data_IF_599313356344
#
_entry.id   IF_599313356344
#
_cell.length_a   1.000
_cell.length_b   1.000
_cell.length_c   1.000
_cell.angle_alpha   90.00
_cell.angle_beta   90.00
_cell.angle_gamma   90.00
#
_symmetry.space_group_name_H-M   'P 1'
#
loop_
_entity.id
_entity.type
_entity.pdbx_description
1 polymer ?
#
# COMPACT_ATOMS: atom_id res chain seq x y z
N UNK A 1 -0.66 -24.50 19.99
CA UNK A 1 -0.24 -22.68 20.11
C UNK A 1 -0.50 -22.63 18.30
N UNK A 2 -1.88 -21.60 18.30
CA UNK A 2 -2.68 -21.46 16.91
C UNK A 2 -1.85 -20.54 16.28
N UNK A 3 -1.44 -20.63 14.94
CA UNK A 3 -0.95 -19.69 14.03
C UNK A 3 -2.58 -19.22 13.28
N UNK A 4 -2.22 -18.14 13.31
CA UNK A 4 -3.60 -17.57 12.57
C UNK A 4 -3.47 -16.17 11.28
N UNK A 5 -3.50 -16.27 10.39
CA UNK A 5 -3.02 -15.22 9.60
C UNK A 5 -4.28 -14.13 9.70
N UNK A 6 -4.45 -12.89 9.34
CA UNK A 6 -4.69 -11.76 9.87
C UNK A 6 -5.09 -11.27 7.97
N UNK A 7 -6.24 -11.17 7.62
CA UNK A 7 -6.53 -10.36 6.40
C UNK A 7 -7.19 -9.41 6.68
N UNK A 8 -6.43 -8.21 5.83
CA UNK A 8 -6.46 -6.73 6.14
C UNK A 8 -6.62 -6.38 4.40
N UNK A 9 -7.14 -4.77 4.56
CA UNK A 9 -7.39 -3.81 3.00
C UNK A 9 -7.21 -2.33 3.39
N UNK A 10 -6.77 -1.99 2.42
CA UNK A 10 -6.70 -0.68 2.63
C UNK A 10 -7.47 -0.36 1.17
N UNK A 11 -9.07 0.40 1.16
CA UNK A 11 -10.04 0.82 -0.18
C UNK A 11 -9.17 2.37 -0.36
N UNK A 12 -9.22 3.06 -1.28
CA UNK A 12 -8.86 4.39 -2.11
C UNK A 12 -7.56 4.39 -2.42
N UNK A 13 -7.05 3.36 -3.12
CA UNK A 13 -5.84 3.05 -3.22
C UNK A 13 -5.27 4.26 -4.42
N UNK A 14 -5.13 5.17 -4.83
CA UNK A 14 -4.68 5.95 -5.92
C UNK A 14 -3.42 5.78 -7.05
N UNK A 15 -3.23 5.51 -7.65
CA UNK A 15 -2.35 6.34 -8.25
C UNK A 15 -2.20 6.05 -10.14
N UNK A 16 -0.73 6.27 -10.26
CA UNK A 16 -0.20 6.83 -11.66
C UNK A 16 0.90 5.76 -12.21
N UNK A 17 0.03 5.23 -13.52
CA UNK A 17 0.49 4.23 -13.94
C UNK A 17 1.38 4.75 -15.43
N UNK A 18 2.42 4.63 -15.53
CA UNK A 18 3.03 5.54 -17.05
C UNK A 18 3.29 3.92 -17.84
N UNK A 19 3.12 3.40 -19.08
CA UNK A 19 3.32 2.21 -19.13
C UNK A 19 4.13 3.12 -20.91
N UNK A 20 5.25 2.17 -21.37
CA UNK A 20 5.74 3.10 -22.34
C UNK A 20 5.90 1.39 -23.09
N UNK A 21 5.04 1.32 -24.04
CA UNK A 21 4.26 0.29 -24.88
C UNK A 21 5.53 -0.07 -26.19
N UNK A 22 6.98 0.63 -26.17
CA UNK A 22 8.30 0.60 -27.07
C UNK A 22 9.19 -0.52 -25.95
N UNK A 23 8.91 -0.27 -24.79
CA UNK A 23 10.19 -0.46 -23.92
C UNK A 23 9.67 -0.39 -22.48
N UNK A 24 9.25 -1.78 -22.35
CA UNK A 24 8.41 -1.66 -20.28
C UNK A 24 9.36 -1.38 -19.19
N UNK A 25 10.77 -1.12 -19.87
CA UNK A 25 11.59 -1.14 -18.52
C UNK A 25 11.78 0.80 -18.23
N UNK A 26 11.07 1.40 -19.17
CA UNK A 26 10.95 2.82 -18.60
C UNK A 26 9.43 2.89 -18.24
N UNK A 27 8.40 1.87 -18.40
CA UNK A 27 7.40 2.20 -17.16
C UNK A 27 7.45 2.77 -16.02
N UNK A 28 6.62 3.25 -15.31
CA UNK A 28 6.91 3.73 -13.83
C UNK A 28 5.61 3.50 -12.82
N UNK A 29 5.38 2.96 -11.73
CA UNK A 29 4.07 2.88 -11.11
C UNK A 29 4.20 3.70 -9.96
N UNK A 30 3.49 4.39 -9.14
CA UNK A 30 3.45 5.84 -8.31
C UNK A 30 1.99 5.43 -7.55
N UNK A 31 1.74 4.38 -6.50
CA UNK A 31 0.40 4.51 -5.91
C UNK A 31 0.64 5.44 -4.46
N UNK A 32 -0.59 5.43 -4.03
CA UNK A 32 -0.53 6.19 -2.74
C UNK A 32 -1.99 5.50 -1.68
N UNK A 33 -1.74 5.71 -0.84
CA UNK A 33 -3.46 5.24 0.16
C UNK A 33 -3.21 5.67 1.19
N UNK A 34 -4.24 6.53 1.44
CA UNK A 34 -4.56 7.34 2.95
C UNK A 34 -4.49 6.14 4.06
N UNK A 35 -3.69 6.48 5.48
CA UNK A 35 -3.25 5.21 5.99
C UNK A 35 -5.61 5.37 7.07
N UNK A 36 -6.21 6.41 7.11
CA UNK A 36 -7.34 5.95 7.71
C UNK A 36 -8.33 5.07 6.61
N UNK A 37 -8.33 4.80 5.39
CA UNK A 37 -8.45 3.57 4.90
C UNK A 37 -8.07 2.39 5.34
N UNK A 38 -8.09 2.07 6.23
CA UNK A 38 -7.10 0.68 6.78
C UNK A 38 -8.96 -0.08 7.24
N UNK A 39 -8.93 -1.16 7.35
CA UNK A 39 -10.16 -2.13 7.34
C UNK A 39 -9.47 -3.46 7.53
N UNK A 40 -9.78 -3.88 9.01
CA UNK A 40 -8.95 -5.10 9.33
C UNK A 40 -10.43 -6.04 9.82
N UNK A 41 -11.61 -5.44 9.84
CA UNK A 41 -12.37 -6.05 9.79
C UNK A 41 -12.66 -6.02 11.46
N UNK A 42 -11.94 -5.55 12.53
CA UNK A 42 -12.09 -5.30 13.58
C UNK A 42 -11.66 -3.61 14.20
N UNK A 43 -12.80 -2.94 14.35
CA UNK A 43 -12.55 -1.10 14.57
C UNK A 43 -11.44 -0.81 15.70
N UNK A 44 -10.76 -2.02 16.55
CA UNK A 44 -10.48 -1.76 17.57
C UNK A 44 -9.11 -2.06 17.17
N UNK A 45 -8.77 -2.80 16.12
CA UNK A 45 -7.15 -2.91 15.99
C UNK A 45 -7.28 -2.30 14.97
N UNK A 46 -8.27 -1.52 14.12
CA UNK A 46 -7.98 -0.43 13.42
C UNK A 46 -7.53 0.69 13.66
N UNK A 47 -8.33 0.73 14.84
CA UNK A 47 -8.07 2.23 15.63
C UNK A 47 -6.29 1.78 16.20
N UNK A 48 -6.51 0.84 16.92
CA UNK A 48 -4.63 0.79 17.38
C UNK A 48 -3.70 0.64 16.02
N UNK A 49 -3.31 0.15 15.08
CA UNK A 49 -2.61 -0.19 14.16
C UNK A 49 -2.82 1.88 13.49
N UNK A 50 -3.94 2.49 13.47
CA UNK A 50 -4.10 3.98 13.05
C UNK A 50 -3.14 4.38 13.75
N UNK A 51 -2.63 4.44 15.54
CA UNK A 51 -2.33 5.10 16.32
C UNK A 51 -0.76 5.17 16.25
N UNK A 52 0.12 6.41 16.92
CA UNK A 52 1.55 6.72 17.14
C UNK A 52 2.17 4.70 17.15
N UNK A 53 2.21 4.07 17.57
CA UNK A 53 2.50 2.66 18.07
C UNK A 53 3.04 2.12 17.04
N UNK A 54 2.23 2.45 15.85
CA UNK A 54 2.39 1.75 14.45
C UNK A 54 2.08 2.28 13.43
N UNK A 55 1.28 2.84 12.46
CA UNK A 55 1.02 3.74 11.14
C UNK A 55 1.68 5.24 11.44
N UNK A 56 0.93 5.61 13.03
CA UNK A 56 0.90 7.08 13.50
C UNK A 56 0.47 8.14 12.50
N UNK A 57 -0.88 7.95 12.00
CA UNK A 57 -1.18 8.50 11.12
C UNK A 57 -1.53 9.99 10.95
N UNK A 58 -1.79 10.72 12.67
CA UNK A 58 -1.71 11.35 12.26
C UNK A 58 -0.01 12.46 11.67
N UNK A 59 1.06 11.72 11.75
CA UNK A 59 2.26 12.44 11.45
C UNK A 59 2.61 12.04 9.85
N UNK A 60 2.24 10.67 9.58
CA UNK A 60 2.63 9.65 8.79
C UNK A 60 0.55 9.38 7.68
N UNK A 61 -0.18 10.40 7.53
CA UNK A 61 -1.11 10.63 6.93
C UNK A 61 -1.64 9.40 5.68
N UNK A 62 -0.74 9.28 4.91
CA UNK A 62 -0.56 8.55 3.43
C UNK A 62 0.73 7.33 3.33
N UNK A 63 0.35 6.37 3.05
CA UNK A 63 1.37 5.38 2.59
C UNK A 63 1.59 5.16 1.03
N UNK A 64 3.04 5.28 0.33
CA UNK A 64 3.25 5.54 -1.14
C UNK A 64 4.08 4.88 -1.39
N UNK A 65 4.09 4.21 -2.99
CA UNK A 65 4.58 3.17 -3.23
C UNK A 65 5.06 3.99 -4.73
N UNK A 66 6.77 3.96 -4.60
CA UNK A 66 7.57 3.83 -6.31
C UNK A 66 8.01 2.93 -6.62
N UNK A 67 7.94 3.06 -7.57
CA UNK A 67 8.97 1.75 -8.14
C UNK A 67 10.05 2.50 -8.71
N UNK A 68 11.39 1.71 -8.33
CA UNK A 68 12.08 2.32 -8.67
C UNK A 68 13.00 1.40 -9.96
N UNK A 69 12.97 0.62 -10.28
CA UNK A 69 12.93 -0.15 -11.80
C UNK A 69 11.48 -0.74 -12.28
N UNK A 70 11.95 -1.50 -13.40
CA UNK A 70 10.96 -2.00 -14.11
C UNK A 70 11.68 -3.07 -14.86
N UNK A 71 11.48 -4.44 -14.59
CA UNK A 71 11.66 -5.58 -15.54
C UNK A 71 10.97 -6.08 -15.99
N UNK A 72 11.51 -6.60 -17.23
CA UNK A 72 10.16 -8.22 -18.01
C UNK A 72 11.31 -9.37 -17.54
N UNK A 73 9.90 -9.53 -16.36
CA UNK A 73 10.23 -11.21 -15.91
C UNK A 73 10.22 -12.21 -17.58
N UNK A 74 11.32 -12.31 -17.52
CA UNK A 74 11.72 -13.16 -18.57
C UNK A 74 10.67 -14.89 -18.36
N UNK A 75 9.97 -15.45 -19.29
CA UNK A 75 9.53 -16.78 -19.14
C UNK A 75 10.55 -18.14 -19.25
#
# INVERSE_FOLDING_TARGET
>A
MMISNVKDSFSGLSGRLIVNTADETLSSIEASVDIDKLDTGDGKRDAHLKSADFFHQEQHPKMTFKSTMVEKKGR
#
